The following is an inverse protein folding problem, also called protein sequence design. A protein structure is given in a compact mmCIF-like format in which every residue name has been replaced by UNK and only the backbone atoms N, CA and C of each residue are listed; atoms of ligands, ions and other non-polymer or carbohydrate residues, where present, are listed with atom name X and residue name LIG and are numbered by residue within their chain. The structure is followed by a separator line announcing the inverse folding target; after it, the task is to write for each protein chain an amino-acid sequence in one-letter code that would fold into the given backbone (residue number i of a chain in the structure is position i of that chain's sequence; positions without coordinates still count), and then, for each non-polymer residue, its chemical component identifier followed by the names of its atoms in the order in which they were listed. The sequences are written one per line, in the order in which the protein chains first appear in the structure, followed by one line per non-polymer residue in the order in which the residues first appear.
data_IF_692670130857
#
_entry.id   IF_692670130857
#
_cell.length_a   1.000
_cell.length_b   1.000
_cell.length_c   1.000
_cell.angle_alpha   90.00
_cell.angle_beta   90.00
_cell.angle_gamma   90.00
#
_symmetry.space_group_name_H-M   'P 1'
#
loop_
_entity.id
_entity.type
_entity.pdbx_description
1 polymer ?
#
# COMPACT_ATOMS: atom_id res chain seq x y z
N UNK A 1 0.42 5.18 -5.69
CA UNK A 1 1.43 4.42 -6.26
C UNK A 1 -0.02 3.90 -7.76
N UNK A 2 -0.93 3.52 -7.42
CA UNK A 2 -1.72 3.02 -8.48
C UNK A 2 -2.48 4.13 -9.10
N UNK A 3 -2.17 5.27 -8.80
CA UNK A 3 -2.50 6.35 -9.60
C UNK A 3 -1.43 6.76 -10.72
N UNK A 4 -0.20 6.38 -10.94
CA UNK A 4 0.74 6.21 -11.78
C UNK A 4 0.68 5.11 -12.49
N UNK A 5 -0.53 4.30 -12.65
CA UNK A 5 -0.77 3.00 -13.34
C UNK A 5 0.45 1.83 -12.78
N UNK A 6 0.90 1.88 -11.64
CA UNK A 6 1.48 0.91 -10.93
C UNK A 6 0.28 -0.01 -10.33
N UNK A 7 0.55 -1.26 -10.71
CA UNK A 7 -0.58 -1.82 -10.06
C UNK A 7 -0.49 -2.40 -8.79
N UNK A 8 -1.49 -2.81 -7.89
CA UNK A 8 -1.38 -3.45 -6.72
C UNK A 8 -1.94 -4.80 -6.82
N UNK A 9 -1.79 -5.53 -5.68
CA UNK A 9 -2.11 -7.46 -6.09
C UNK A 9 -3.53 -7.16 -5.98
N UNK A 10 -4.11 -6.61 -5.25
CA UNK A 10 -5.33 -7.15 -5.21
C UNK A 10 -6.46 -6.56 -6.12
N UNK A 11 -5.66 -5.65 -7.11
CA UNK A 11 -6.70 -5.45 -8.41
C UNK A 11 -5.99 -6.37 -9.37
N UNK A 12 -4.82 -6.42 -9.23
CA UNK A 12 -4.36 -7.93 -10.17
C UNK A 12 -5.09 -8.94 -10.28
N UNK A 13 -5.81 -9.24 -9.06
CA UNK A 13 -6.50 -10.67 -8.71
C UNK A 13 -7.58 -10.97 -8.92
N UNK A 14 -8.09 -9.03 -9.14
CA UNK A 14 -10.08 -9.11 -9.94
C UNK A 14 -9.75 -8.94 -11.20
N UNK A 15 -8.46 -8.73 -11.78
CA UNK A 15 -8.81 -8.34 -13.10
C UNK A 15 -8.30 -9.43 -13.75
N UNK A 16 -7.39 -10.76 -12.78
CA UNK A 16 -6.88 -11.62 -13.57
C UNK A 16 -7.06 -12.32 -14.84
N UNK A 17 -8.65 -12.38 -15.02
CA UNK A 17 -8.58 -13.33 -16.59
C UNK A 17 -8.89 -12.46 -17.74
N UNK A 18 -9.03 -11.08 -17.23
CA UNK A 18 -8.99 -10.03 -17.87
C UNK A 18 -7.47 -9.70 -18.64
N UNK A 19 -6.85 -9.80 -17.93
CA UNK A 19 -5.09 -9.65 -18.36
C UNK A 19 -4.48 -10.56 -18.73
N UNK A 20 -4.58 -11.57 -18.57
CA UNK A 20 -4.38 -13.21 -19.02
C UNK A 20 -3.32 -13.71 -18.25
N UNK A 21 -3.47 -13.19 -16.51
CA UNK A 21 -2.63 -13.77 -15.58
C UNK A 21 -2.10 -15.79 -15.65
N UNK A 22 -0.98 -15.98 -15.72
CA UNK A 22 -0.54 -17.68 -15.70
C UNK A 22 -1.48 -17.90 -14.24
N UNK A 23 -0.61 -18.83 -14.42
CA UNK A 23 -1.33 -19.57 -12.77
C UNK A 23 -0.16 -19.31 -12.15
N UNK A 24 1.36 -19.18 -12.33
CA UNK A 24 2.63 -18.85 -11.76
C UNK A 24 2.45 -17.14 -11.79
N UNK A 25 1.59 -16.81 -12.40
CA UNK A 25 1.63 -14.88 -12.06
C UNK A 25 1.09 -15.08 -10.97
N UNK A 26 -0.61 -15.69 -11.29
CA UNK A 26 -1.60 -15.52 -9.96
C UNK A 26 -0.92 -15.73 -8.89
N UNK A 27 0.07 -16.67 -8.61
CA UNK A 27 0.31 -17.72 -7.24
C UNK A 27 1.54 -17.12 -6.74
N UNK A 28 2.10 -15.76 -7.69
CA UNK A 28 3.24 -15.26 -7.38
C UNK A 28 2.62 -13.75 -6.95
N UNK A 29 1.13 -12.92 -7.16
CA UNK A 29 0.82 -12.03 -6.48
C UNK A 29 -0.07 -12.21 -5.43
N UNK A 30 -0.54 -13.82 -5.25
CA UNK A 30 -1.28 -13.69 -4.23
C UNK A 30 -0.49 -13.90 -3.12
N UNK A 31 0.99 -14.05 -3.21
CA UNK A 31 1.94 -14.46 -1.97
C UNK A 31 2.44 -13.14 -1.92
N UNK A 32 2.43 -12.19 -2.94
CA UNK A 32 2.57 -10.66 -2.48
C UNK A 32 1.66 -9.66 -1.71
N UNK A 33 0.14 -10.25 -1.89
CA UNK A 33 -0.70 -9.52 -1.41
C UNK A 33 -0.89 -10.07 0.36
N UNK A 34 -0.39 -11.53 0.14
CA UNK A 34 -0.57 -12.00 1.87
C UNK A 34 0.26 -11.70 2.76
N UNK A 35 1.93 -11.64 1.93
CA UNK A 35 2.93 -10.83 2.71
C UNK A 35 2.77 -9.13 3.17
N UNK A 36 2.22 -8.68 2.21
CA UNK A 36 2.35 -7.05 2.27
C UNK A 36 0.89 -6.99 3.46
N UNK A 37 -0.15 -7.78 3.81
CA UNK A 37 -1.16 -7.66 4.79
C UNK A 37 -0.86 -8.13 5.78
N UNK A 38 0.00 -9.04 5.53
CA UNK A 38 0.40 -9.43 7.65
C UNK A 38 1.29 -8.23 7.60
N UNK A 39 2.44 -7.67 6.91
CA UNK A 39 3.30 -6.77 7.35
C UNK A 39 2.36 -5.38 7.81
N UNK A 40 1.58 -5.49 6.82
CA UNK A 40 0.54 -4.03 7.01
C UNK A 40 -0.32 -4.46 8.40
N UNK A 41 -0.60 -5.10 8.81
CA UNK A 41 -1.71 -5.97 10.12
C UNK A 41 -0.67 -5.73 11.46
N UNK A 42 0.44 -5.99 10.87
CA UNK A 42 1.79 -5.51 11.91
C UNK A 42 1.81 -4.23 12.51
N UNK A 43 2.28 -3.80 11.26
CA UNK A 43 2.26 -2.10 11.80
C UNK A 43 1.52 -1.23 11.95
N UNK A 44 -0.08 -1.87 11.20
CA UNK A 44 -1.42 -0.85 11.83
C UNK A 44 -1.51 -1.21 13.44
N UNK A 45 -1.49 -2.40 13.73
CA UNK A 45 -1.48 -2.61 15.38
C UNK A 45 -0.68 -1.99 16.09
N UNK A 46 0.89 -1.57 15.47
CA UNK A 46 1.74 -0.79 16.28
C UNK A 46 1.42 0.31 16.41
N UNK A 47 0.58 0.90 15.00
CA UNK A 47 0.51 2.52 14.76
C UNK A 47 -0.79 2.72 16.31
N UNK A 48 -1.54 2.16 15.82
CA UNK A 48 -2.88 2.14 16.88
C UNK A 48 -2.23 1.87 18.12
N UNK A 49 -1.35 1.08 18.84
CA UNK A 49 -0.71 1.47 20.12
C UNK A 49 -0.10 2.66 20.37
N UNK A 50 0.70 3.12 19.19
CA UNK A 50 1.49 4.36 19.53
C UNK A 50 0.53 5.45 19.64
N UNK A 51 0.02 5.56 19.36
CA UNK A 51 -1.79 6.80 19.48
C UNK A 51 -2.19 6.16 21.06
N UNK A 52 -2.52 5.42 21.04
CA UNK A 52 -3.26 5.41 22.42
C UNK A 52 -2.12 5.47 23.38
N UNK A 53 -1.08 5.30 22.99
CA UNK A 53 0.11 6.00 24.06
C UNK A 53 0.02 7.53 24.13
N UNK A 54 0.12 8.10 23.14
CA UNK A 54 -0.11 9.43 23.19
C UNK A 54 -1.15 9.82 24.02
N UNK A 55 -2.33 9.55 23.86
CA UNK A 55 -3.76 9.60 24.40
C UNK A 55 -3.60 9.57 26.14
N UNK A 56 -2.89 8.42 26.08
CA UNK A 56 -2.51 7.77 27.95
C UNK A 56 -1.79 9.25 28.25
N UNK A 57 -0.60 9.51 27.41
CA UNK A 57 0.43 10.72 27.99
C UNK A 57 -0.46 12.17 28.38
N UNK A 58 -1.24 12.15 27.64
CA UNK A 58 -2.07 13.48 28.21
C UNK A 58 -3.22 13.03 28.91
N UNK A 59 -3.85 12.00 29.16
CA UNK A 59 -5.20 12.05 30.27
C UNK A 59 -3.96 11.59 31.26
N UNK A 60 -2.65 11.41 31.12
CA UNK A 60 -2.43 11.08 32.74
C UNK A 60 -1.59 12.54 33.31
N UNK A 61 -1.13 13.35 32.33
CA UNK A 61 -1.14 15.33 32.42
C UNK A 61 0.13 14.92 32.72
N UNK A 62 0.87 13.92 32.31
CA UNK A 62 2.71 13.88 32.48
C UNK A 62 3.47 14.12 31.13
N UNK A 63 3.06 14.79 30.02
CA UNK A 63 3.53 14.72 29.37
C UNK A 63 4.06 15.66 29.12
N UNK A 64 5.79 15.94 28.56
CA UNK A 64 6.67 16.94 28.65
C UNK A 64 6.91 17.14 26.83
N UNK A 65 7.80 18.32 26.70
CA UNK A 65 7.77 18.88 25.26
C UNK A 65 8.93 17.64 24.98
N UNK A 66 9.51 17.11 25.56
CA UNK A 66 10.13 16.40 25.14
C UNK A 66 9.72 15.08 24.75
N UNK A 67 9.01 14.06 25.99
CA UNK A 67 8.19 12.99 26.06
C UNK A 67 6.97 12.88 24.73
N UNK A 68 6.85 13.99 24.26
CA UNK A 68 6.06 14.41 23.36
C UNK A 68 6.60 14.49 21.66
N UNK A 69 7.68 15.09 21.89
CA UNK A 69 8.41 14.66 20.79
C UNK A 69 8.93 13.61 20.35
N UNK A 70 9.23 12.66 21.33
CA UNK A 70 10.24 11.23 21.48
C UNK A 70 8.53 9.97 20.67
N UNK A 71 7.35 11.12 21.78
CA UNK A 71 6.23 9.45 20.99
C UNK A 71 5.92 10.23 19.34
N UNK A 72 5.64 11.40 19.17
CA UNK A 72 5.61 11.92 18.20
C UNK A 72 6.55 10.83 16.97
N UNK A 73 7.64 10.73 16.97
CA UNK A 73 8.75 10.20 16.48
C UNK A 73 8.69 8.63 16.46
N UNK A 74 7.94 7.94 17.47
CA UNK A 74 8.02 6.27 17.15
C UNK A 74 6.44 6.38 16.41
N UNK A 75 5.31 7.67 16.33
CA UNK A 75 4.61 7.06 16.06
C UNK A 75 4.53 7.49 14.33
N UNK A 76 5.87 8.56 13.88
CA UNK A 76 6.25 8.78 12.56
C UNK A 76 6.64 7.62 11.66
N UNK A 77 7.74 6.86 12.88
CA UNK A 77 8.00 5.60 12.38
C UNK A 77 7.53 4.42 11.62
N UNK A 78 6.48 4.39 12.47
CA UNK A 78 5.28 3.16 12.24
C UNK A 78 4.40 3.91 11.10
N UNK A 79 4.10 5.04 11.39
CA UNK A 79 3.17 5.09 9.91
C UNK A 79 4.04 5.24 8.76
N UNK A 80 5.49 5.63 8.66
CA UNK A 80 6.34 5.20 7.49
C UNK A 80 6.45 3.83 7.34
N UNK A 81 6.54 3.06 8.45
CA UNK A 81 6.87 1.45 7.85
C UNK A 81 5.67 1.14 7.20
N UNK A 82 4.44 1.34 7.46
CA UNK A 82 3.66 1.09 6.89
C UNK A 82 2.86 1.53 5.93
N UNK A 83 3.38 2.96 6.00
CA UNK A 83 3.17 3.30 4.03
C UNK A 83 4.14 2.34 3.18
N UNK A 84 5.49 2.55 3.68
CA UNK A 84 6.23 1.91 3.09
C UNK A 84 6.04 0.49 2.11
N UNK A 85 5.45 -0.51 3.32
CA UNK A 85 5.15 -1.46 3.03
C UNK A 85 3.82 -1.60 1.78
N UNK A 86 3.33 -0.54 1.56
CA UNK A 86 2.10 -0.62 0.42
C UNK A 86 2.76 -0.26 -0.69
N UNK A 87 3.75 1.04 -0.73
CA UNK A 87 4.45 1.24 -1.52
C UNK A 87 5.42 0.20 -2.85
N UNK A 88 6.38 -0.41 -1.76
CA UNK A 88 6.86 -1.57 -1.90
C UNK A 88 6.25 -2.27 -2.87
N UNK A 89 5.20 -2.82 -2.81
CA UNK A 89 4.74 -3.87 -2.89
C UNK A 89 4.28 -3.59 -4.71
N UNK A 90 3.69 -2.13 -4.46
CA UNK A 90 3.60 -1.32 -6.15
C UNK A 90 4.59 -1.81 -6.70
N UNK A 91 6.24 -1.21 -6.20
CA UNK A 91 7.35 -1.49 -7.10
C UNK A 91 7.49 -3.12 -7.33
N UNK A 92 7.32 -3.75 -6.73
CA UNK A 92 7.68 -5.32 -6.77
C UNK A 92 6.29 -6.17 -7.66
N UNK A 93 5.56 -5.15 -7.90
CA UNK A 93 3.99 -5.72 -8.97
C UNK A 93 4.66 -5.94 -10.25
N UNK A 94 4.99 -4.85 -10.82
CA UNK A 94 5.17 -4.72 -12.61
C UNK A 94 6.40 -6.00 -12.42
N UNK A 95 7.01 -6.05 -11.78
CA UNK A 95 8.37 -7.35 -11.71
C UNK A 95 7.82 -8.89 -12.50
N UNK A 96 6.21 -8.99 -12.44
CA UNK A 96 5.66 -10.53 -11.83
C UNK A 96 4.93 -10.20 -13.29
N UNK A 97 4.65 -9.09 -14.07
CA UNK A 97 3.43 -8.53 -15.34
C UNK A 97 4.73 -8.41 -16.40
N UNK A 98 4.25 -8.77 -17.53
CA UNK A 98 4.80 -8.57 -18.89
C UNK A 98 4.55 -7.24 -18.92
N UNK A 99 5.13 -6.48 -19.92
CA UNK A 99 4.90 -5.09 -20.38
C UNK A 99 3.43 -4.92 -21.24
N UNK A 100 3.12 -5.99 -21.54
CA UNK A 100 1.46 -5.92 -22.49
C UNK A 100 0.76 -6.07 -21.23
N UNK A 101 0.74 -6.75 -20.36
CA UNK A 101 -0.01 -6.96 -18.87
C UNK A 101 0.30 -5.53 -18.71
N UNK A 102 0.81 -4.96 -18.26
CA UNK A 102 1.10 -4.06 -17.74
C UNK A 102 0.17 -2.85 -18.21
N UNK A 103 0.26 -2.40 -19.47
CA UNK A 103 -1.02 -1.82 -20.07
C UNK A 103 -2.21 -2.02 -20.42
N UNK A 104 -2.35 -3.33 -20.28
CA UNK A 104 -4.36 -3.79 -20.10
C UNK A 104 -4.22 -3.66 -19.26
N UNK A 105 -3.97 -3.68 -18.05
CA UNK A 105 -4.46 -3.13 -16.53
C UNK A 105 -4.93 -1.63 -16.80
N UNK A 106 -3.70 -1.08 -17.22
CA UNK A 106 -3.92 0.27 -17.35
C UNK A 106 -4.92 0.76 -18.11
N UNK A 107 -5.28 0.33 -19.11
CA UNK A 107 -6.50 0.28 -20.10
C UNK A 107 -7.74 -0.04 -19.29
N UNK A 108 -7.77 -0.58 -18.89
CA UNK A 108 -8.94 -1.74 -17.72
C UNK A 108 -9.18 -0.23 -16.84
N UNK A 109 -8.15 0.34 -16.26
CA UNK A 109 -8.21 1.35 -15.25
C UNK A 109 -8.36 2.20 -15.67
N UNK A 110 -8.21 2.88 -16.72
CA UNK A 110 -8.38 4.03 -17.21
C UNK A 110 -7.38 4.85 -17.27
N UNK A 111 -5.94 4.34 -16.60
CA UNK A 111 -4.95 5.06 -16.29
C UNK A 111 -4.13 5.35 -17.49
N UNK A 112 -4.68 5.05 -18.95
CA UNK A 112 -3.46 4.84 -19.82
C UNK A 112 -3.84 6.25 -20.95
N UNK A 113 -2.81 7.20 -20.72
CA UNK A 113 -2.94 8.13 -21.48
C UNK A 113 -4.18 9.34 -22.08
N UNK A 114 -5.07 9.27 -21.21
CA UNK A 114 -6.11 9.82 -21.41
C UNK A 114 -6.90 10.74 -20.81
N UNK A 115 -6.92 10.22 -20.57
CA UNK A 115 -7.62 10.64 -20.02
C UNK A 115 -7.99 10.90 -20.05
N UNK A 116 -8.24 10.83 -20.27
CA UNK A 116 -8.90 11.24 -19.33
C UNK A 116 -9.42 11.90 -19.02
N UNK A 117 -9.41 11.94 -19.17
CA UNK A 117 -9.99 11.91 -18.93
C UNK A 117 -10.52 12.62 -18.60
N UNK A 118 -10.92 12.86 -19.02
CA UNK A 118 -10.90 12.88 -18.44
C UNK A 118 -11.61 13.59 -18.51
N UNK A 119 -11.29 13.85 -18.07
CA UNK A 119 -11.84 13.81 -18.19
C UNK A 119 -12.10 14.15 -17.97
N UNK A 120 -12.38 14.42 -17.86
CA UNK A 120 -12.43 14.49 -17.60
C UNK A 120 -12.25 14.57 -17.00
N UNK A 121 -12.17 14.79 -17.12
CA UNK A 121 -12.01 14.86 -16.98
C UNK A 121 -12.24 15.61 -16.92
#
# INVERSE_FOLDING_TARGET
AELNGMPGPAHLIEFADKIGLSDKQRASIQALFLHMQSQAIQFGTALVQQERNLDQMFANKNVTRKSLAKQLEKIASVRSKLRQVHLETHLKTPAILTQHQVVTYNQLRGYSGKSDHSGHH
#
